data_IF_711437212738
#
_entry.id   IF_711437212738
#
_cell.length_a   1.000
_cell.length_b   1.000
_cell.length_c   1.000
_cell.angle_alpha   90.00
_cell.angle_beta   90.00
_cell.angle_gamma   90.00
#
_symmetry.space_group_name_H-M   'P 1'
#
loop_
_entity.id
_entity.type
_entity.pdbx_description
1 polymer ?
#
# COMPACT_ATOMS: atom_id res chain seq x y z
N UNK A 1 -80.36 -24.36 -9.78
CA UNK A 1 -80.07 -23.08 -9.39
C UNK A 1 -78.79 -23.45 -8.75
N UNK A 2 -77.79 -23.72 -9.65
CA UNK A 2 -76.40 -23.86 -8.95
C UNK A 2 -75.44 -22.54 -9.00
N UNK A 3 -75.00 -22.42 -7.65
CA UNK A 3 -74.10 -21.25 -7.52
C UNK A 3 -72.72 -21.27 -7.65
N UNK A 4 -71.77 -21.37 -8.73
CA UNK A 4 -69.98 -21.98 -8.89
C UNK A 4 -69.50 -20.99 -7.99
N UNK A 5 -68.50 -21.50 -7.24
CA UNK A 5 -67.50 -20.73 -6.81
C UNK A 5 -66.19 -20.53 -6.91
N UNK A 6 -65.98 -19.02 -7.88
CA UNK A 6 -64.78 -18.91 -8.51
C UNK A 6 -63.68 -19.09 -7.30
N UNK A 7 -63.04 -20.04 -7.18
CA UNK A 7 -62.01 -19.95 -6.69
C UNK A 7 -60.72 -19.29 -6.71
N UNK A 8 -60.22 -18.02 -6.41
CA UNK A 8 -59.25 -17.20 -7.07
C UNK A 8 -57.84 -17.45 -6.65
N UNK A 9 -56.87 -17.93 -7.61
CA UNK A 9 -55.49 -18.52 -7.38
C UNK A 9 -54.69 -17.09 -6.90
N UNK A 10 -54.17 -17.24 -5.44
CA UNK A 10 -53.39 -16.03 -5.11
C UNK A 10 -51.95 -16.48 -5.12
N UNK A 11 -51.54 -16.39 -6.85
CA UNK A 11 -50.18 -16.68 -7.16
C UNK A 11 -49.24 -15.84 -5.91
N UNK A 12 -48.41 -16.59 -5.10
CA UNK A 12 -47.19 -16.03 -4.47
C UNK A 12 -45.77 -15.49 -4.74
N UNK A 13 -45.59 -14.24 -5.17
CA UNK A 13 -44.44 -13.95 -6.16
C UNK A 13 -43.34 -14.21 -5.07
N UNK A 14 -42.57 -15.13 -4.74
CA UNK A 14 -41.34 -15.61 -4.63
C UNK A 14 -40.04 -14.65 -5.12
N UNK A 15 -39.89 -13.80 -4.50
CA UNK A 15 -38.56 -12.94 -4.86
C UNK A 15 -37.57 -13.32 -4.21
N UNK A 16 -36.95 -14.18 -5.02
CA UNK A 16 -35.59 -14.82 -4.59
C UNK A 16 -34.72 -13.82 -4.43
N UNK A 17 -34.38 -13.18 -3.29
CA UNK A 17 -33.02 -12.27 -3.26
C UNK A 17 -32.08 -12.71 -2.91
N UNK A 18 -31.51 -12.85 -4.59
CA UNK A 18 -30.06 -13.55 -5.16
C UNK A 18 -28.97 -12.54 -3.89
N UNK A 19 -28.17 -13.26 -2.66
CA UNK A 19 -27.08 -12.81 -2.45
C UNK A 19 -26.04 -12.89 -2.95
N UNK A 20 -25.60 -11.61 -4.24
CA UNK A 20 -23.80 -11.56 -5.07
C UNK A 20 -23.28 -11.60 -3.76
N UNK A 21 -22.16 -12.25 -4.10
CA UNK A 21 -20.84 -12.58 -2.69
C UNK A 21 -20.23 -11.24 -2.90
N UNK A 22 -20.08 -9.83 -2.50
CA UNK A 22 -19.41 -9.23 -2.38
C UNK A 22 -17.88 -9.85 -2.57
N UNK A 23 -17.21 -9.94 -3.25
CA UNK A 23 -15.84 -9.76 -3.50
C UNK A 23 -15.52 -8.98 -2.65
N UNK A 24 -14.95 -8.70 -1.47
CA UNK A 24 -13.90 -7.40 -1.28
C UNK A 24 -12.93 -7.72 -1.41
N UNK A 25 -11.70 -6.83 -2.59
CA UNK A 25 -10.84 -7.00 -3.09
C UNK A 25 -9.92 -6.89 -1.49
N UNK A 26 -8.87 -7.17 -1.45
CA UNK A 26 -7.82 -7.06 -0.32
C UNK A 26 -7.52 -6.17 -0.82
N UNK A 27 -7.17 -4.81 0.03
CA UNK A 27 -6.53 -3.89 0.08
C UNK A 27 -4.85 -3.66 -0.31
N UNK A 28 -4.25 -3.12 -0.95
CA UNK A 28 -2.87 -3.18 -1.60
C UNK A 28 -2.39 -2.00 -0.48
N UNK A 29 -1.32 -2.40 0.30
CA UNK A 29 -0.23 -1.76 0.70
C UNK A 29 0.75 -1.69 0.40
N UNK A 30 1.34 -0.95 -0.62
CA UNK A 30 2.53 -0.72 -1.09
C UNK A 30 3.92 -0.06 -0.37
N UNK A 31 5.22 -0.66 -0.51
CA UNK A 31 5.79 -0.53 0.67
C UNK A 31 7.21 -0.03 -0.71
N UNK A 32 7.72 1.16 -0.69
CA UNK A 32 8.35 1.85 -1.44
C UNK A 32 9.71 2.19 -0.56
N UNK A 33 10.63 1.46 -0.49
CA UNK A 33 11.98 1.81 0.54
C UNK A 33 13.02 1.19 -0.34
N UNK A 34 14.28 1.08 0.61
CA UNK A 34 15.81 0.42 0.66
C UNK A 34 15.56 -0.33 1.31
N UNK A 35 17.22 -0.37 1.23
CA UNK A 35 17.81 -1.83 1.86
C UNK A 35 17.27 -2.38 3.33
N UNK A 36 16.66 -1.54 4.03
CA UNK A 36 15.63 -1.79 5.22
C UNK A 36 14.52 -2.77 4.76
N UNK A 37 13.80 -2.24 3.80
CA UNK A 37 12.47 -2.58 3.47
C UNK A 37 12.63 -3.75 3.03
N UNK A 38 13.76 -3.33 2.34
CA UNK A 38 14.50 -4.97 1.24
C UNK A 38 14.49 -6.36 2.21
N UNK A 39 15.00 -6.10 3.36
CA UNK A 39 15.60 -7.32 4.22
C UNK A 39 17.00 -7.45 3.70
N UNK A 40 17.76 -6.49 3.39
CA UNK A 40 18.86 -6.95 3.01
C UNK A 40 19.83 -7.14 4.09
N UNK A 41 20.48 -8.51 3.90
CA UNK A 41 21.32 -9.27 4.82
C UNK A 41 20.39 -10.20 6.17
N UNK A 42 19.77 -10.22 6.10
CA UNK A 42 18.65 -10.81 7.17
C UNK A 42 17.66 -11.97 6.24
N UNK A 43 17.40 -13.23 7.03
CA UNK A 43 15.96 -13.88 6.36
C UNK A 43 15.14 -13.21 6.18
N UNK A 44 14.31 -13.44 4.38
CA UNK A 44 13.57 -12.65 4.54
C UNK A 44 12.16 -12.68 4.98
N UNK A 45 11.67 -14.01 5.52
CA UNK A 45 10.81 -14.23 7.26
C UNK A 45 10.82 -13.20 8.20
N UNK A 46 11.81 -12.43 8.53
CA UNK A 46 12.46 -11.80 9.44
C UNK A 46 12.35 -10.32 9.13
N UNK A 47 12.47 -9.86 7.90
CA UNK A 47 11.88 -8.54 7.46
C UNK A 47 10.81 -7.81 7.79
N UNK A 48 10.95 -7.13 8.15
CA UNK A 48 9.72 -6.31 8.99
C UNK A 48 8.61 -6.31 7.76
N UNK A 49 8.48 -6.32 6.72
CA UNK A 49 7.26 -6.27 5.58
C UNK A 49 6.84 -6.99 5.38
N UNK A 50 7.42 -8.52 5.47
CA UNK A 50 6.87 -10.00 5.79
C UNK A 50 6.35 -10.25 7.21
N UNK A 51 6.75 -9.60 7.98
CA UNK A 51 6.25 -9.24 9.51
C UNK A 51 4.83 -8.94 9.10
N UNK A 52 4.96 -7.68 8.76
CA UNK A 52 3.80 -6.71 8.79
C UNK A 52 2.43 -7.73 7.97
N UNK A 53 2.98 -8.38 6.87
CA UNK A 53 2.05 -8.90 6.30
C UNK A 53 1.02 -10.01 7.47
N UNK A 54 2.55 -10.62 7.51
CA UNK A 54 1.73 -12.33 8.31
C UNK A 54 0.58 -11.62 9.75
N UNK A 55 1.24 -10.31 10.36
CA UNK A 55 0.43 -9.75 11.45
C UNK A 55 -0.94 -9.06 10.84
N UNK A 56 -0.79 -8.61 9.76
CA UNK A 56 -2.50 -8.33 9.31
C UNK A 56 -3.13 -9.70 8.88
N UNK A 57 -2.35 -10.56 8.23
CA UNK A 57 -3.26 -12.02 8.02
C UNK A 57 -4.28 -12.34 8.85
N UNK A 58 -3.13 -12.30 10.37
CA UNK A 58 -3.59 -12.84 11.64
C UNK A 58 -4.51 -12.53 12.35
N UNK A 59 -4.67 -10.48 12.13
CA UNK A 59 -5.69 -9.42 12.48
C UNK A 59 -6.93 -9.43 11.62
N UNK A 60 -6.91 -9.13 10.35
CA UNK A 60 -7.71 -9.06 8.93
C UNK A 60 -7.47 -10.33 8.18
N UNK A 61 -7.51 -11.25 8.31
CA UNK A 61 -8.06 -12.59 6.97
C UNK A 61 -8.48 -12.25 5.70
N UNK A 62 -7.21 -12.02 4.73
CA UNK A 62 -7.52 -11.45 3.41
C UNK A 62 -7.83 -10.38 3.07
N UNK A 63 -7.72 -9.50 3.97
CA UNK A 63 -8.26 -8.15 3.54
C UNK A 63 -7.06 -7.26 3.07
N UNK A 64 -5.81 -7.70 3.22
CA UNK A 64 -4.58 -6.62 2.90
C UNK A 64 -3.79 -7.39 2.74
N UNK A 65 -3.14 -6.55 1.21
CA UNK A 65 -2.43 -7.32 0.41
C UNK A 65 -0.74 -6.24 0.81
N UNK A 66 0.36 -6.77 1.29
CA UNK A 66 1.24 -6.17 1.16
C UNK A 66 2.16 -6.43 0.13
N UNK A 67 2.58 -5.42 -0.97
CA UNK A 67 3.68 -5.45 -1.77
C UNK A 67 4.91 -4.67 -1.48
N UNK A 68 5.95 -5.31 -1.45
CA UNK A 68 7.33 -5.11 -0.96
C UNK A 68 8.09 -4.10 -2.37
N UNK A 69 8.09 -3.41 -2.94
CA UNK A 69 8.29 -3.19 -4.43
C UNK A 69 10.28 -2.17 -3.82
N UNK A 70 11.04 -2.17 -2.29
CA UNK A 70 11.87 -1.92 -1.76
C UNK A 70 12.82 -2.17 -2.60
N UNK A 71 14.54 -1.49 -2.73
CA UNK A 71 15.28 -1.88 -3.64
C UNK A 71 16.39 -1.22 -3.03
N UNK A 72 17.81 -2.49 -2.76
CA UNK A 72 18.94 -2.11 -1.67
C UNK A 72 19.58 -0.87 -2.26
N UNK A 73 20.11 0.02 -1.58
CA UNK A 73 20.47 1.36 -1.98
C UNK A 73 19.86 2.27 -3.12
N UNK A 74 18.62 2.32 -3.03
CA UNK A 74 17.21 3.06 -3.58
C UNK A 74 17.64 4.09 -3.15
N UNK A 75 17.17 5.22 -3.70
CA UNK A 75 17.32 6.98 -3.86
C UNK A 75 16.39 7.68 -3.88
N UNK A 76 15.67 8.47 -3.16
CA UNK A 76 14.46 9.42 -3.50
C UNK A 76 14.23 9.55 -5.08
N UNK A 77 15.20 9.76 -6.19
CA UNK A 77 15.36 10.09 -7.41
C UNK A 77 14.83 8.76 -8.32
N UNK A 78 15.28 7.79 -7.82
CA UNK A 78 15.17 6.41 -8.17
C UNK A 78 14.10 5.87 -7.96
N UNK A 79 13.57 5.96 -6.81
CA UNK A 79 12.16 6.15 -6.27
C UNK A 79 11.25 6.83 -7.27
N UNK A 80 11.05 8.17 -7.43
CA UNK A 80 10.32 8.70 -8.16
C UNK A 80 10.36 8.37 -9.95
N UNK A 81 11.74 7.80 -9.99
CA UNK A 81 11.45 7.16 -11.91
C UNK A 81 10.47 6.10 -11.74
N UNK A 82 10.58 4.82 -10.76
CA UNK A 82 9.87 3.88 -10.69
C UNK A 82 8.16 3.84 -10.28
N UNK A 83 7.88 5.02 -9.25
CA UNK A 83 6.58 5.12 -8.56
C UNK A 83 5.40 5.13 -9.54
N UNK A 84 5.49 5.97 -10.93
CA UNK A 84 4.15 5.75 -11.39
C UNK A 84 4.01 4.59 -12.01
N UNK A 85 5.06 3.64 -12.66
CA UNK A 85 4.33 2.43 -13.17
C UNK A 85 4.27 1.20 -11.90
N UNK A 86 4.66 1.69 -10.73
CA UNK A 86 4.27 0.70 -9.16
C UNK A 86 2.84 1.22 -9.06
N UNK A 87 2.56 2.40 -9.22
CA UNK A 87 1.18 2.69 -8.70
C UNK A 87 0.20 2.49 -9.88
N UNK A 88 -0.24 2.45 -11.12
CA UNK A 88 -0.14 1.91 -12.12
C UNK A 88 -0.67 0.51 -11.90
N UNK A 89 0.59 -0.43 -11.89
CA UNK A 89 0.20 -1.94 -11.50
C UNK A 89 -0.40 -2.36 -10.49
N UNK A 90 -0.18 -1.67 -8.95
CA UNK A 90 -0.57 -1.88 -7.56
C UNK A 90 -1.93 -1.82 -7.30
N UNK A 91 -2.09 -0.25 -8.33
CA UNK A 91 -3.44 0.77 -7.59
C UNK A 91 -3.52 0.40 -5.98
N UNK A 92 -2.27 1.32 -5.30
CA UNK A 92 -2.27 0.73 -3.66
C UNK A 92 -3.24 1.88 -2.71
N UNK A 93 -3.78 1.44 -1.81
CA UNK A 93 -5.08 2.08 -0.91
C UNK A 93 -3.91 2.96 -0.10
N UNK A 94 -2.86 2.51 0.07
CA UNK A 94 -1.73 2.90 1.00
C UNK A 94 -0.23 2.57 0.60
N UNK A 95 0.67 3.82 0.31
CA UNK A 95 2.16 3.86 -0.28
C UNK A 95 2.71 4.43 1.14
N UNK A 96 3.59 3.21 1.85
CA UNK A 96 5.09 3.64 2.77
C UNK A 96 6.07 4.21 1.99
N UNK A 97 6.17 5.37 2.41
CA UNK A 97 7.63 5.91 2.12
C UNK A 97 8.60 5.67 3.37
N UNK A 98 10.15 4.85 3.14
CA UNK A 98 10.99 4.73 3.66
C UNK A 98 12.64 5.01 3.05
N UNK A 99 12.92 5.95 2.59
CA UNK A 99 13.73 6.58 1.61
C UNK A 99 14.64 7.70 2.45
N UNK A 100 15.83 8.11 1.86
CA UNK A 100 16.27 9.25 2.11
C UNK A 100 17.66 8.87 2.61
N UNK A 101 17.79 7.43 3.50
CA UNK A 101 19.53 7.44 3.72
C UNK A 101 20.34 7.27 2.91
N UNK A 102 20.59 6.62 1.48
CA UNK A 102 21.02 6.38 0.69
C UNK A 102 21.34 7.60 -0.38
N UNK A 103 20.39 8.90 -0.06
CA UNK A 103 20.52 10.04 -0.98
C UNK A 103 21.35 11.06 -0.07
N UNK A 104 21.64 10.93 1.60
CA UNK A 104 21.98 11.34 2.44
C UNK A 104 23.62 10.83 2.68
N UNK A 105 23.74 9.36 2.41
CA UNK A 105 25.20 9.02 2.30
C UNK A 105 25.79 9.56 1.42
N UNK A 106 25.36 9.76 0.11
CA UNK A 106 25.90 10.21 -1.06
C UNK A 106 26.12 11.73 -1.24
N UNK A 107 25.73 12.45 0.01
CA UNK A 107 25.65 13.89 -0.15
C UNK A 107 24.84 14.55 -0.46
N UNK A 108 23.59 13.87 -1.23
CA UNK A 108 22.53 14.88 -1.91
C UNK A 108 22.10 15.91 -0.59
N UNK A 109 21.98 17.04 -1.56
CA UNK A 109 21.46 17.73 -0.52
C UNK A 109 20.42 17.97 -0.12
N UNK A 110 19.72 17.97 1.42
CA UNK A 110 18.54 17.98 2.07
C UNK A 110 17.41 18.35 1.62
N UNK A 111 17.66 19.30 0.67
CA UNK A 111 16.53 20.25 -0.17
C UNK A 111 15.99 19.54 -1.22
N UNK A 112 16.99 18.70 -2.04
CA UNK A 112 17.03 18.20 -2.92
C UNK A 112 16.05 16.44 -2.94
N UNK A 113 16.50 15.80 -1.69
CA UNK A 113 15.57 14.72 -0.47
C UNK A 113 14.07 15.14 -0.55
N UNK A 114 14.12 16.71 0.28
CA UNK A 114 12.86 17.13 0.74
C UNK A 114 11.46 17.29 -0.50
N UNK A 115 12.18 17.69 -1.78
CA UNK A 115 11.68 18.20 -2.96
C UNK A 115 11.16 16.54 -3.03
N UNK A 116 12.06 15.69 -3.51
CA UNK A 116 11.83 14.26 -4.21
C UNK A 116 10.89 13.86 -3.52
N UNK A 117 10.95 13.38 -2.46
CA UNK A 117 9.98 13.04 -1.00
C UNK A 117 8.65 13.44 -0.98
N UNK A 118 8.65 14.83 -1.22
CA UNK A 118 7.44 15.98 -1.10
C UNK A 118 6.71 15.29 -2.90
N UNK A 119 8.04 15.37 -4.13
CA UNK A 119 6.96 14.60 -5.06
C UNK A 119 6.20 12.80 -5.16
N UNK A 120 6.95 11.93 -4.04
CA UNK A 120 6.82 10.77 -4.35
C UNK A 120 5.20 10.67 -3.30
N UNK A 121 4.94 11.84 -2.48
CA UNK A 121 3.81 11.68 -1.77
C UNK A 121 2.72 12.21 -2.26
N UNK A 122 3.11 13.48 -3.34
CA UNK A 122 1.86 14.14 -4.69
C UNK A 122 1.58 13.44 -5.74
N UNK A 123 2.34 12.57 -5.88
CA UNK A 123 2.03 11.71 -6.82
C UNK A 123 1.50 10.23 -6.30
N UNK A 124 1.33 9.86 -5.10
CA UNK A 124 0.85 8.96 -4.40
C UNK A 124 -0.99 9.10 -4.31
N UNK A 125 -0.86 10.23 -3.62
CA UNK A 125 -2.09 11.06 -3.22
C UNK A 125 -2.46 11.49 -4.42
N UNK A 126 -1.97 12.08 -6.01
CA UNK A 126 -2.95 12.26 -6.88
C UNK A 126 -3.79 10.73 -7.34
N UNK A 127 -3.32 9.57 -6.79
CA UNK A 127 -3.67 7.93 -6.93
C UNK A 127 -4.80 8.05 -5.77
N UNK A 128 -4.82 9.01 -5.18
CA UNK A 128 -5.88 8.78 -4.23
C UNK A 128 -5.31 7.52 -2.91
N UNK A 129 -3.51 7.51 -2.69
CA UNK A 129 -3.47 6.56 -2.13
C UNK A 129 -3.23 7.10 -0.80
N UNK A 130 -3.12 6.75 0.03
CA UNK A 130 -2.95 7.22 1.66
C UNK A 130 -1.60 7.47 2.10
N UNK A 131 -0.68 7.94 2.17
CA UNK A 131 0.92 7.93 2.47
C UNK A 131 1.23 7.93 3.89
N UNK A 132 2.21 7.26 3.79
CA UNK A 132 2.97 6.81 5.38
C UNK A 132 4.36 7.43 5.47
N UNK A 133 5.06 8.36 5.27
CA UNK A 133 6.33 8.60 5.53
C UNK A 133 6.98 8.22 6.99
N UNK A 134 8.05 7.35 6.73
CA UNK A 134 8.80 6.84 7.88
C UNK A 134 9.86 7.78 8.04
N UNK A 135 9.80 8.77 8.90
CA UNK A 135 10.76 9.84 9.44
C UNK A 135 12.59 8.65 9.69
N UNK A 136 13.85 9.41 9.05
CA UNK A 136 14.89 8.37 8.81
C UNK A 136 15.79 9.49 9.83
N UNK A 137 16.53 9.11 10.62
CA UNK A 137 17.47 9.85 11.68
C UNK A 137 18.74 9.68 10.92
N UNK A 138 19.76 10.49 10.15
CA UNK A 138 21.06 9.83 9.93
C UNK A 138 21.93 10.22 10.94
N UNK A 139 22.85 9.57 10.93
CA UNK A 139 24.42 9.60 12.08
C UNK A 139 24.64 10.84 11.94
N UNK A 140 24.88 11.87 13.13
CA UNK A 140 25.84 13.10 13.23
C UNK A 140 27.03 13.27 12.72
N UNK A 141 28.00 12.09 12.15
CA UNK A 141 29.15 12.71 11.74
C UNK A 141 28.77 12.47 10.34
N UNK A 142 27.03 13.05 9.25
CA UNK A 142 27.07 12.95 8.37
C UNK A 142 26.95 14.32 8.12
N UNK A 143 26.97 14.96 9.39
CA UNK A 143 26.88 16.81 9.48
C UNK A 143 25.54 17.23 9.81
N UNK A 144 25.55 18.81 10.72
CA UNK A 144 24.22 19.06 11.15
C UNK A 144 22.66 19.48 10.35
N UNK A 145 23.22 19.46 8.84
CA UNK A 145 22.40 19.34 7.75
C UNK A 145 21.64 18.36 7.69
N UNK A 146 21.84 17.15 8.02
CA UNK A 146 20.85 15.95 8.19
C UNK A 146 20.74 15.69 9.48
N UNK A 147 20.64 15.98 10.40
CA UNK A 147 21.12 15.85 11.92
C UNK A 147 19.30 16.50 12.77
#
# INVERSE_FOLDING_TARGET
>A
MYKSYLFGSKSLLLISLSMLPMFVSAKTILILGDSISAGYGIDPKQGWVQLLQKRLDQQYPKQHKVVNASVSGETTSGALARLPKLLQTYKPEVVVIELGGNDGLRGQPPQMIQKNLSQLIQLSQKQKAKVILFGMKIPPNYGTAYS
#
